data_IF_085093775939
#
_entry.id   IF_085093775939
#
_cell.length_a   1.000
_cell.length_b   1.000
_cell.length_c   1.000
_cell.angle_alpha   90.00
_cell.angle_beta   90.00
_cell.angle_gamma   90.00
#
_symmetry.space_group_name_H-M   'P 1'
#
loop_
_entity.id
_entity.type
_entity.pdbx_description
1 polymer ?
#
# COMPACT_ATOMS: atom_id res chain seq x y z
N UNK A 1 29.89 -29.26 -13.08
CA UNK A 1 30.71 -28.52 -13.29
C UNK A 1 29.85 -27.05 -13.64
N UNK A 2 28.85 -27.51 -15.24
CA UNK A 2 27.85 -26.10 -15.25
C UNK A 2 27.09 -25.50 -14.26
N UNK A 3 26.56 -26.00 -13.29
CA UNK A 3 26.19 -25.43 -11.67
C UNK A 3 26.24 -24.60 -11.12
N UNK A 4 27.89 -24.87 -10.87
CA UNK A 4 29.04 -24.16 -10.15
C UNK A 4 29.34 -22.79 -10.53
N UNK A 5 29.64 -23.18 -12.19
CA UNK A 5 30.34 -21.98 -12.94
C UNK A 5 28.57 -20.62 -13.15
N UNK A 6 27.52 -21.32 -13.06
CA UNK A 6 26.67 -20.88 -13.39
C UNK A 6 25.96 -19.80 -12.06
N UNK A 7 26.15 -20.78 -10.48
CA UNK A 7 26.03 -19.93 -9.74
C UNK A 7 27.01 -18.64 -9.41
N UNK A 8 28.47 -18.92 -9.60
CA UNK A 8 29.50 -17.84 -9.42
C UNK A 8 29.49 -16.95 -10.43
N UNK A 9 28.40 -16.71 -11.41
CA UNK A 9 28.26 -15.96 -12.57
C UNK A 9 26.76 -14.91 -11.63
N UNK A 10 25.93 -15.66 -10.41
CA UNK A 10 24.85 -14.84 -9.61
C UNK A 10 25.40 -14.21 -8.86
N UNK A 11 26.52 -14.48 -8.48
CA UNK A 11 27.34 -14.07 -7.15
C UNK A 11 27.43 -12.27 -7.35
N UNK A 12 27.30 -12.14 -8.41
CA UNK A 12 27.17 -10.44 -8.63
C UNK A 12 25.75 -9.57 -7.83
N UNK A 13 26.46 -8.61 -7.13
CA UNK A 13 25.30 -7.95 -6.63
C UNK A 13 23.92 -7.77 -7.40
N UNK A 14 22.77 -8.41 -7.14
CA UNK A 14 21.58 -8.32 -7.67
C UNK A 14 21.56 -6.84 -7.81
N UNK A 15 20.66 -6.18 -9.16
CA UNK A 15 20.40 -4.98 -9.11
C UNK A 15 19.79 -4.38 -7.88
N UNK A 16 20.45 -3.46 -7.51
CA UNK A 16 19.78 -2.56 -6.55
C UNK A 16 18.63 -2.23 -6.65
N UNK A 17 17.50 -2.40 -6.48
CA UNK A 17 16.51 -0.92 -6.55
C UNK A 17 16.62 -0.29 -6.26
N UNK A 18 16.94 0.99 -6.93
CA UNK A 18 16.95 2.15 -6.15
C UNK A 18 15.85 2.67 -6.21
N UNK A 19 14.98 3.06 -4.63
CA UNK A 19 13.56 3.58 -4.50
C UNK A 19 13.56 5.06 -5.50
N UNK A 20 12.86 5.00 -6.24
CA UNK A 20 12.59 6.15 -7.56
C UNK A 20 11.82 7.72 -6.13
N UNK A 21 11.50 6.66 -4.59
CA UNK A 21 10.88 8.07 -4.04
C UNK A 21 11.58 7.41 -2.48
N UNK A 22 11.84 8.55 -1.89
CA UNK A 22 11.97 8.17 -0.09
C UNK A 22 11.04 7.51 0.29
N UNK A 23 10.93 6.22 1.09
CA UNK A 23 9.62 5.77 2.01
C UNK A 23 8.89 7.04 2.56
N UNK A 24 7.94 6.62 2.55
CA UNK A 24 6.68 7.30 3.09
C UNK A 24 6.74 7.19 4.63
N UNK A 25 6.45 8.54 5.11
CA UNK A 25 6.35 8.27 6.75
C UNK A 25 5.44 7.93 7.27
N UNK A 26 5.87 8.05 8.84
CA UNK A 26 4.41 7.37 9.95
C UNK A 26 3.63 8.31 9.44
N UNK A 27 3.81 9.65 9.09
CA UNK A 27 2.34 10.92 8.87
C UNK A 27 1.46 9.93 7.53
N UNK A 28 2.57 9.88 6.63
CA UNK A 28 1.99 9.60 5.63
C UNK A 28 0.65 8.24 5.26
N UNK A 29 1.51 7.09 6.11
CA UNK A 29 0.68 6.09 6.32
C UNK A 29 -0.13 5.91 7.09
N UNK A 30 -0.26 7.28 8.35
CA UNK A 30 -1.40 7.37 8.69
C UNK A 30 -2.66 8.05 8.10
N UNK A 31 -2.29 8.81 7.77
CA UNK A 31 -3.01 9.76 6.81
C UNK A 31 -3.66 8.81 5.42
N UNK A 32 -2.89 7.87 4.94
CA UNK A 32 -3.31 6.91 4.09
C UNK A 32 -4.54 5.89 5.06
N UNK A 33 -4.05 5.40 5.77
CA UNK A 33 -4.99 4.68 6.76
C UNK A 33 -6.24 4.88 7.16
N UNK A 34 -6.50 6.17 7.53
CA UNK A 34 -7.49 7.30 8.15
C UNK A 34 -8.59 7.40 6.55
N UNK A 35 -8.14 7.60 5.70
CA UNK A 35 -8.88 7.76 4.22
C UNK A 35 -9.23 6.46 4.01
N UNK A 36 -7.92 5.18 3.79
CA UNK A 36 -8.86 4.35 3.56
C UNK A 36 -9.80 3.57 4.22
N UNK A 37 -9.67 3.43 5.48
CA UNK A 37 -11.18 3.57 6.53
C UNK A 37 -11.97 4.28 6.18
N UNK A 38 -12.52 5.17 5.89
CA UNK A 38 -13.36 6.00 5.23
C UNK A 38 -14.10 5.55 3.72
N UNK A 39 -12.95 5.17 3.38
CA UNK A 39 -13.53 4.85 1.74
C UNK A 39 -14.07 3.12 1.86
N UNK A 40 -13.17 2.49 2.78
CA UNK A 40 -14.04 0.96 3.06
C UNK A 40 -15.31 0.66 3.42
N UNK A 41 -15.41 1.68 4.66
CA UNK A 41 -16.46 2.41 5.44
C UNK A 41 -17.64 2.47 4.36
N UNK A 42 -17.52 3.63 3.45
CA UNK A 42 -17.90 4.04 2.99
C UNK A 42 -19.06 3.76 1.23
N UNK A 43 -18.14 2.12 1.55
CA UNK A 43 -18.17 1.68 -0.05
C UNK A 43 -19.17 0.30 0.63
N UNK A 44 -19.49 0.30 1.87
CA UNK A 44 -19.66 -0.79 2.41
C UNK A 44 -18.96 -2.34 3.12
N UNK A 45 -17.53 -2.17 2.39
CA UNK A 45 -16.90 -3.32 2.30
C UNK A 45 -16.39 -3.43 3.91
N UNK A 46 -16.20 -2.78 5.05
CA UNK A 46 -16.01 -2.97 6.08
C UNK A 46 -17.85 -2.33 6.89
N UNK A 47 -17.67 -3.71 7.75
CA UNK A 47 -18.50 -3.04 8.86
C UNK A 47 -18.63 -2.21 10.05
N UNK A 48 -18.39 -1.20 10.51
CA UNK A 48 -18.60 -0.26 11.70
C UNK A 48 -18.29 -0.80 12.43
N UNK A 49 -19.36 -1.75 12.45
CA UNK A 49 -19.68 -2.65 14.40
C UNK A 49 -18.50 -3.62 14.55
N UNK A 50 -18.14 -4.31 13.23
CA UNK A 50 -17.02 -4.83 13.25
C UNK A 50 -15.41 -4.72 12.81
N UNK A 51 -15.24 -3.60 12.98
CA UNK A 51 -13.57 -3.45 12.17
C UNK A 51 -12.68 -3.69 12.61
N UNK A 52 -12.56 -4.77 13.74
CA UNK A 52 -11.59 -5.35 14.32
C UNK A 52 -10.52 -5.73 13.93
N UNK A 53 -10.92 -6.43 12.63
CA UNK A 53 -9.17 -7.20 11.81
C UNK A 53 -9.29 -6.74 10.75
N UNK A 54 -10.00 -5.59 10.02
CA UNK A 54 -9.50 -5.62 8.80
C UNK A 54 -8.37 -4.67 8.60
N UNK A 55 -8.93 -3.41 9.24
CA UNK A 55 -7.40 -2.76 9.32
C UNK A 55 -6.24 -3.03 9.81
N UNK A 56 -6.29 -3.64 11.06
CA UNK A 56 -5.36 -4.52 11.45
C UNK A 56 -4.56 -4.91 10.80
N UNK A 57 -5.00 -6.04 10.00
CA UNK A 57 -4.34 -6.93 8.93
C UNK A 57 -3.56 -5.65 7.43
N UNK A 58 -4.22 -4.84 6.78
CA UNK A 58 -4.16 -3.86 6.21
C UNK A 58 -2.62 -2.89 7.01
N UNK A 59 -3.34 -2.51 8.07
CA UNK A 59 -1.65 -1.80 8.55
C UNK A 59 -0.41 -2.59 8.44
N UNK A 60 -0.73 -4.14 9.00
CA UNK A 60 0.64 -4.95 8.93
C UNK A 60 1.09 -5.61 7.26
N UNK A 61 -0.26 -5.52 6.54
CA UNK A 61 -0.04 -5.57 4.65
C UNK A 61 1.18 -4.46 4.63
N UNK A 62 0.78 -3.11 4.53
CA UNK A 62 1.81 -2.11 3.81
C UNK A 62 3.19 -1.46 4.95
N UNK A 63 2.76 -1.87 6.54
CA UNK A 63 3.93 -1.93 6.92
C UNK A 63 5.37 -2.76 6.81
N UNK A 64 4.84 -4.11 6.12
CA UNK A 64 5.60 -4.93 5.68
C UNK A 64 6.25 -4.88 3.96
N UNK A 65 5.33 -3.95 3.23
CA UNK A 65 5.27 -3.94 2.24
C UNK A 65 6.87 -2.74 1.87
N UNK A 66 6.68 -1.77 3.22
CA UNK A 66 7.61 -0.59 2.97
C UNK A 66 7.49 0.05 2.03
N UNK A 67 6.09 0.71 2.11
CA UNK A 67 6.05 1.70 0.70
C UNK A 67 6.61 3.22 0.56
N UNK A 68 6.90 3.38 -0.58
CA UNK A 68 7.43 4.89 -0.77
C UNK A 68 6.75 6.10 -0.76
N UNK A 69 6.71 6.89 -0.93
CA UNK A 69 5.71 8.17 -0.53
C UNK A 69 5.22 8.00 -2.22
N UNK A 70 5.50 7.77 -3.38
CA UNK A 70 4.80 7.92 -4.34
C UNK A 70 3.88 6.92 -4.50
N UNK A 71 4.24 5.38 -4.12
CA UNK A 71 2.79 4.28 -3.97
C UNK A 71 1.81 4.99 -3.10
N UNK A 72 2.39 5.53 -2.05
CA UNK A 72 1.48 6.46 -0.99
C UNK A 72 0.51 6.73 -1.72
N UNK A 73 1.38 8.07 -2.46
CA UNK A 73 0.08 9.38 -3.61
C UNK A 73 0.06 8.20 -4.55
N UNK A 74 -0.33 7.53 -5.12
CA UNK A 74 -0.65 7.02 -6.17
C UNK A 74 -2.15 5.86 -5.48
N UNK A 75 -2.05 5.44 -3.89
CA UNK A 75 -3.05 4.27 -3.63
C UNK A 75 -3.68 5.88 -3.00
N UNK A 76 -3.75 6.82 -2.57
CA UNK A 76 -4.43 7.90 -2.43
C UNK A 76 -5.47 8.76 -3.16
N UNK A 77 -4.54 8.56 -3.93
CA UNK A 77 -5.24 9.05 -5.45
C UNK A 77 -6.18 8.04 -6.32
N UNK A 78 -6.09 6.63 -5.87
CA UNK A 78 -7.21 5.98 -6.41
C UNK A 78 -8.36 6.17 -5.11
N UNK A 79 -7.91 5.75 -3.87
CA UNK A 79 -8.88 6.14 -2.96
C UNK A 79 -10.28 7.63 -3.01
N UNK A 80 -9.18 8.84 -3.85
CA UNK A 80 -9.88 9.90 -4.06
C UNK A 80 -10.97 9.54 -5.06
N UNK A 81 -10.56 8.62 -6.16
CA UNK A 81 -11.60 8.53 -7.33
C UNK A 81 -12.36 7.62 -7.34
N UNK A 82 -12.22 6.79 -5.96
CA UNK A 82 -13.55 6.01 -5.63
C UNK A 82 -14.61 6.62 -4.32
N UNK A 83 -14.12 7.93 -3.74
CA UNK A 83 -15.11 8.36 -2.92
C UNK A 83 -15.79 9.39 -3.38
N UNK A 84 -14.93 10.29 -4.90
CA UNK A 84 -15.57 11.19 -5.36
C UNK A 84 -17.03 10.35 -6.34
N UNK A 85 -16.53 8.98 -6.83
CA UNK A 85 -17.59 8.26 -7.76
C UNK A 85 -18.69 7.75 -6.56
N UNK A 86 -18.68 7.64 -5.04
CA UNK A 86 -19.73 7.69 -4.37
C UNK A 86 -20.32 8.78 -4.25
N UNK A 87 -19.97 9.64 -4.08
CA UNK A 87 -20.66 11.11 -4.18
C UNK A 87 -21.28 11.40 -5.08
N UNK A 88 -20.96 10.81 -6.35
CA UNK A 88 -21.83 11.48 -7.80
C UNK A 88 -22.79 10.69 -8.00
N UNK A 89 -23.27 9.43 -7.04
CA UNK A 89 -24.18 8.34 -6.95
C UNK A 89 -25.21 8.75 -5.69
N UNK A 90 -24.92 9.53 -4.87
CA UNK A 90 -26.18 9.85 -3.77
C UNK A 90 -26.87 11.00 -4.65
N UNK A 91 -28.09 10.01 -3.77
CA UNK A 91 -29.36 11.15 -4.62
C UNK A 91 -29.49 12.45 -3.91
#
# INVERSE_FOLDING_TARGET
LSYELRMATLDGPLPVYEPEAPLASGEDLEHFYTHLEQVLTGTGFMDPENPRHLMRRLRRLFIRAEPDRNEINILRGILVSIDARKRDKAP
#
